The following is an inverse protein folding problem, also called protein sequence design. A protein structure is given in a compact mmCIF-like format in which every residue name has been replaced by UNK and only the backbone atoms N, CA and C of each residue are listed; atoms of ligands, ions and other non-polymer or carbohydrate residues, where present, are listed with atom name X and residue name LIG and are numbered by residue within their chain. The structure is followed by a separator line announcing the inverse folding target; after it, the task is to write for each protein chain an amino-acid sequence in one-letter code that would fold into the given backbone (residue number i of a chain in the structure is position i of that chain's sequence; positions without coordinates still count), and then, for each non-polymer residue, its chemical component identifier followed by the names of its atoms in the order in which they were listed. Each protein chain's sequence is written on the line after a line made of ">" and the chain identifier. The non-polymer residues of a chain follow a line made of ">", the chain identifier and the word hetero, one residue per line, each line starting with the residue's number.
data_IF_468785347095
#
_entry.id   IF_468785347095
#
_cell.length_a   1.000
_cell.length_b   1.000
_cell.length_c   1.000
_cell.angle_alpha   90.00
_cell.angle_beta   90.00
_cell.angle_gamma   90.00
#
_symmetry.space_group_name_H-M   'P 1'
#
loop_
_entity.id
_entity.type
_entity.pdbx_description
1 polymer ?
#
# COMPACT_ATOMS: atom_id res chain seq x y z
N UNK A 1 -4.24 15.51 20.59
CA UNK A 1 -3.92 14.90 19.75
C UNK A 1 -3.22 13.64 19.75
N UNK A 2 -2.21 13.43 20.40
CA UNK A 2 -1.63 12.11 19.95
C UNK A 2 -1.74 11.93 21.69
N UNK A 3 -2.88 10.68 22.30
CA UNK A 3 -3.08 10.47 23.75
C UNK A 3 -1.97 9.63 23.96
N UNK A 4 -0.80 8.89 23.37
CA UNK A 4 0.44 8.25 23.80
C UNK A 4 1.19 9.18 24.36
N UNK A 5 1.64 9.93 23.87
CA UNK A 5 2.43 11.46 23.60
C UNK A 5 2.60 11.74 25.14
N UNK A 6 1.17 11.61 25.89
CA UNK A 6 1.13 12.66 26.96
C UNK A 6 1.86 11.67 28.39
N UNK A 7 1.88 10.15 27.93
CA UNK A 7 1.99 9.16 28.94
C UNK A 7 4.03 9.36 29.77
N UNK A 8 3.53 9.67 31.09
CA UNK A 8 5.32 9.19 31.60
C UNK A 8 5.73 8.17 31.12
N UNK A 9 7.29 8.11 30.94
CA UNK A 9 7.90 6.73 31.62
C UNK A 9 8.73 7.06 32.27
N UNK A 10 9.21 5.89 33.60
CA UNK A 10 10.18 6.87 34.57
C UNK A 10 10.22 8.10 34.90
N UNK A 11 8.89 8.52 35.30
CA UNK A 11 8.41 9.72 35.77
C UNK A 11 8.94 11.30 34.67
N UNK A 12 9.31 10.73 33.90
CA UNK A 12 9.91 11.76 32.56
C UNK A 12 8.68 11.81 31.61
N UNK A 13 8.34 13.09 30.52
CA UNK A 13 7.61 12.68 29.26
C UNK A 13 7.97 12.27 28.56
N UNK A 14 7.72 11.22 28.26
CA UNK A 14 7.79 10.45 27.09
C UNK A 14 8.17 11.18 25.62
N UNK A 15 9.66 11.16 25.09
CA UNK A 15 10.09 10.93 24.08
C UNK A 15 10.21 10.06 22.65
N UNK A 16 9.49 10.10 21.56
CA UNK A 16 8.96 9.04 20.92
C UNK A 16 9.70 9.47 19.34
N UNK A 17 11.03 8.85 19.10
CA UNK A 17 11.54 9.04 17.89
C UNK A 17 11.33 8.33 17.07
N UNK A 18 10.73 7.20 17.07
CA UNK A 18 10.81 5.61 16.09
C UNK A 18 9.49 5.79 15.21
N UNK A 19 9.18 7.15 14.21
CA UNK A 19 7.79 6.78 13.80
C UNK A 19 8.24 6.17 12.37
N UNK A 20 9.38 5.96 12.00
CA UNK A 20 9.86 5.27 11.22
C UNK A 20 9.28 3.94 11.14
N UNK A 21 9.45 3.08 12.55
CA UNK A 21 8.77 2.20 12.52
C UNK A 21 7.28 2.31 11.97
N UNK A 22 6.82 2.74 13.44
CA UNK A 22 5.31 3.02 13.44
C UNK A 22 4.83 4.44 13.82
N UNK A 23 4.07 4.78 13.37
CA UNK A 23 3.18 6.50 13.78
C UNK A 23 2.13 6.28 15.57
N UNK A 24 2.83 7.11 16.22
CA UNK A 24 1.63 7.59 16.96
C UNK A 24 -0.11 7.92 16.56
N UNK A 25 -1.30 7.04 17.17
CA UNK A 25 -2.64 7.44 17.02
C UNK A 25 -2.98 8.70 17.31
N UNK A 26 -3.54 9.60 16.05
CA UNK A 26 -4.50 10.45 16.55
C UNK A 26 -5.64 10.11 17.46
N UNK A 27 -6.53 11.04 18.20
CA UNK A 27 -7.67 10.64 18.82
C UNK A 27 -8.82 10.67 17.78
N UNK A 28 -8.65 10.96 16.89
CA UNK A 28 -9.60 10.44 15.83
C UNK A 28 -9.54 9.46 15.28
N UNK A 29 -8.86 8.89 15.41
CA UNK A 29 -8.55 7.46 14.55
C UNK A 29 -9.06 6.41 16.09
N UNK A 30 -8.31 6.70 17.21
CA UNK A 30 -9.41 5.67 18.40
C UNK A 30 -10.62 5.66 18.59
N UNK A 31 -10.76 7.60 18.41
CA UNK A 31 -12.55 7.41 18.67
C UNK A 31 -13.48 7.04 17.17
N UNK A 32 -13.09 6.47 16.17
CA UNK A 32 -13.50 5.99 15.40
C UNK A 32 -13.69 4.66 15.39
N UNK A 33 -12.33 3.71 15.87
CA UNK A 33 -11.84 2.51 16.31
C UNK A 33 -13.07 2.36 17.45
N UNK A 34 -13.33 2.93 18.06
CA UNK A 34 -13.95 2.93 19.40
C UNK A 34 -15.75 2.77 18.84
N UNK A 35 -16.13 3.45 18.09
CA UNK A 35 -16.96 3.75 17.48
C UNK A 35 -17.30 2.79 16.71
N UNK A 36 -16.75 2.19 15.92
CA UNK A 36 -17.37 1.34 14.91
C UNK A 36 -17.58 -0.01 15.76
N UNK A 37 -16.63 -0.51 16.57
CA UNK A 37 -16.40 -1.64 17.56
C UNK A 37 -17.58 -1.99 18.45
N UNK A 38 -18.61 -0.22 19.11
CA UNK A 38 -19.34 -0.56 19.88
C UNK A 38 -20.71 -0.13 19.81
N UNK A 39 -20.75 0.44 18.35
CA UNK A 39 -21.76 1.05 17.63
C UNK A 39 -22.65 0.32 16.72
N UNK A 40 -21.52 -0.30 15.44
CA UNK A 40 -21.75 -0.24 14.36
C UNK A 40 -20.94 -1.93 13.89
N UNK A 41 -20.78 -2.79 14.87
CA UNK A 41 -20.19 -3.98 14.70
C UNK A 41 -21.13 -4.72 13.84
N UNK A 42 -20.98 -5.00 12.57
CA UNK A 42 -21.51 -5.69 11.79
C UNK A 42 -20.54 -6.36 10.56
N UNK A 43 -21.21 -7.29 9.66
CA UNK A 43 -20.56 -7.90 8.56
C UNK A 43 -20.80 -6.93 7.94
N UNK A 44 -20.08 -6.53 6.34
CA UNK A 44 -20.40 -5.81 5.07
C UNK A 44 -20.79 -6.30 3.97
N UNK A 45 -21.81 -5.83 3.47
CA UNK A 45 -22.31 -6.03 2.00
C UNK A 45 -23.15 -7.20 1.90
N UNK A 46 -23.34 -7.89 3.33
CA UNK A 46 -24.48 -9.25 2.91
C UNK A 46 -25.60 -9.04 3.53
N UNK A 47 -25.40 -8.36 4.86
CA UNK A 47 -26.46 -8.23 5.76
C UNK A 47 -27.36 -7.49 5.43
N UNK A 48 -28.74 -7.83 5.64
CA UNK A 48 -29.67 -6.02 5.16
C UNK A 48 -30.65 -5.63 6.63
N UNK A 49 -29.17 -5.16 7.46
CA UNK A 49 -29.99 -4.24 8.47
C UNK A 49 -28.96 -3.43 8.62
N UNK A 50 -29.61 -2.21 9.74
CA UNK A 50 -28.90 -0.76 9.35
C UNK A 50 -27.38 -0.89 10.16
N UNK A 51 -27.08 -1.78 10.87
CA UNK A 51 -25.77 -1.74 11.57
C UNK A 51 -24.62 -2.08 10.51
N UNK A 52 -25.46 -2.80 9.33
CA UNK A 52 -24.05 -3.65 7.96
C UNK A 52 -24.33 -2.13 6.79
N UNK A 53 -25.28 -1.61 7.09
CA UNK A 53 -25.61 -0.40 6.01
C UNK A 53 -23.89 0.64 6.76
N UNK A 54 -24.03 0.73 7.44
CA UNK A 54 -23.65 1.81 8.30
C UNK A 54 -22.05 1.50 8.47
N UNK A 55 -21.68 0.07 8.79
CA UNK A 55 -20.33 -0.46 8.88
C UNK A 55 -19.96 -0.52 7.46
N UNK A 56 -20.45 -0.93 5.76
CA UNK A 56 -20.57 -1.05 4.64
C UNK A 56 -19.89 0.52 4.38
N UNK A 57 -21.08 1.13 4.69
CA UNK A 57 -20.45 2.64 4.09
C UNK A 57 -19.59 3.64 5.10
N UNK A 58 -19.46 3.00 6.22
CA UNK A 58 -17.90 3.25 6.72
C UNK A 58 -16.56 2.92 6.22
N UNK A 59 -16.77 1.43 5.80
CA UNK A 59 -15.24 0.81 5.01
C UNK A 59 -15.14 1.16 3.25
N UNK A 60 -16.16 1.69 2.82
CA UNK A 60 -16.33 2.39 1.73
C UNK A 60 -16.00 3.52 1.41
N UNK A 61 -16.62 4.55 2.23
CA UNK A 61 -15.72 5.59 2.78
C UNK A 61 -14.01 5.97 3.17
N UNK A 62 -13.54 5.19 3.79
CA UNK A 62 -12.50 5.05 3.81
C UNK A 62 -11.78 4.38 2.25
N UNK A 63 -12.09 3.49 1.41
CA UNK A 63 -11.84 3.49 0.01
C UNK A 63 -11.85 4.71 -0.80
N UNK A 64 -12.81 5.29 -0.58
CA UNK A 64 -13.21 6.32 -1.05
C UNK A 64 -12.06 7.29 -0.76
N UNK A 65 -11.59 7.74 0.27
CA UNK A 65 -10.23 8.91 0.80
C UNK A 65 -9.18 7.96 0.43
N UNK A 66 -8.90 6.90 0.35
CA UNK A 66 -7.69 6.23 -0.21
C UNK A 66 -7.70 6.49 -1.71
N UNK A 67 -8.71 6.45 -1.80
CA UNK A 67 -8.60 6.82 -3.87
C UNK A 67 -8.39 8.07 -4.25
N UNK A 68 -8.84 9.12 -3.02
CA UNK A 68 -8.61 10.48 -3.55
C UNK A 68 -6.83 11.00 -2.91
N UNK A 69 -6.84 10.19 -1.83
CA UNK A 69 -5.52 10.55 -1.22
C UNK A 69 -4.45 10.19 -2.47
N UNK A 70 -4.53 8.82 -3.19
CA UNK A 70 -3.81 8.60 -3.93
C UNK A 70 -3.38 9.18 -5.34
N UNK A 71 -4.86 9.56 -5.53
CA UNK A 71 -5.62 10.36 -7.22
C UNK A 71 -5.71 9.44 -7.48
N UNK A 72 -5.89 7.90 -7.87
CA UNK A 72 -6.25 6.69 -8.29
C UNK A 72 -7.26 7.00 -9.16
N UNK A 73 -7.81 6.39 -10.34
CA UNK A 73 -8.65 6.47 -11.09
C UNK A 73 -10.28 6.14 -10.98
N UNK A 74 -10.20 4.93 -10.46
CA UNK A 74 -11.39 4.18 -9.95
C UNK A 74 -11.21 3.53 -8.47
N UNK A 75 -11.97 3.39 -7.41
CA UNK A 75 -12.08 3.05 -6.48
C UNK A 75 -11.41 1.29 -6.72
N UNK A 76 -12.03 0.77 -7.58
CA UNK A 76 -12.02 -0.67 -8.08
C UNK A 76 -9.79 -1.10 -7.58
N UNK A 77 -9.18 0.29 -8.21
CA UNK A 77 -8.35 -0.07 -8.13
C UNK A 77 -7.38 -0.16 -6.77
N UNK A 78 -8.46 0.42 -5.81
CA UNK A 78 -7.75 0.16 -4.09
C UNK A 78 -8.34 -0.79 -3.66
N UNK A 79 -7.25 -1.58 -3.09
CA UNK A 79 -7.46 -3.17 -2.58
C UNK A 79 -6.86 -2.83 -1.11
N UNK A 80 -7.01 -3.33 -0.06
CA UNK A 80 -7.45 -3.36 1.14
C UNK A 80 -6.55 -4.67 1.63
N UNK A 81 -5.29 -4.65 2.14
CA UNK A 81 -4.94 -5.60 3.23
C UNK A 81 -4.38 -5.26 4.48
N UNK A 82 -3.60 -6.45 4.91
CA UNK A 82 -3.25 -6.20 6.24
C UNK A 82 -1.95 -5.30 6.85
N UNK A 83 -1.30 -4.30 5.29
CA UNK A 83 -0.07 -3.61 5.01
C UNK A 83 0.41 -4.20 3.96
N UNK A 84 1.93 -3.23 4.13
CA UNK A 84 2.49 -3.11 2.95
C UNK A 84 3.19 -4.46 2.67
N UNK A 85 3.60 -5.33 3.70
CA UNK A 85 3.85 -6.88 3.30
C UNK A 85 3.12 -7.47 2.90
N UNK A 86 1.63 -7.33 3.36
CA UNK A 86 0.89 -8.67 2.72
C UNK A 86 0.40 -7.77 1.43
N UNK A 87 0.60 -6.94 1.02
CA UNK A 87 0.37 -5.95 -0.53
C UNK A 87 1.17 -6.46 -0.95
N UNK A 88 2.48 -6.63 -1.20
CA UNK A 88 3.49 -7.13 -1.72
C UNK A 88 3.61 -8.41 -2.03
N UNK A 89 3.04 -9.50 -0.89
CA UNK A 89 2.82 -10.74 -1.31
C UNK A 89 2.14 -11.07 -2.44
N UNK A 90 0.68 -10.40 -2.06
CA UNK A 90 -0.70 -10.50 -2.67
C UNK A 90 -0.07 -10.02 -4.21
N UNK A 91 0.93 -9.41 -4.47
CA UNK A 91 1.63 -8.95 -5.99
C UNK A 91 2.47 -9.80 -6.45
N UNK A 92 3.02 -10.59 -5.53
CA UNK A 92 4.32 -11.26 -6.03
C UNK A 92 3.85 -12.52 -6.21
N UNK A 93 2.58 -12.83 -5.39
CA UNK A 93 1.78 -14.21 -5.91
C UNK A 93 1.19 -14.17 -7.18
N UNK A 94 -0.03 -13.08 -6.90
CA UNK A 94 -0.65 -13.14 -8.23
C UNK A 94 -0.11 -12.60 -9.52
N UNK A 95 0.87 -11.94 -9.69
CA UNK A 95 1.37 -11.29 -10.76
C UNK A 95 2.56 -12.63 -11.26
N UNK A 96 3.01 -13.14 -9.87
CA UNK A 96 4.06 -14.22 -10.04
C UNK A 96 3.57 -15.20 -11.01
N UNK A 97 1.90 -15.98 -10.75
CA UNK A 97 1.30 -16.72 -10.97
C UNK A 97 0.62 -16.49 -13.04
N UNK A 98 0.22 -15.42 -12.96
CA UNK A 98 -0.12 -14.93 -14.67
C UNK A 98 0.91 -14.53 -15.55
N UNK A 99 2.49 -14.30 -15.00
CA UNK A 99 2.61 -13.23 -15.90
C UNK A 99 4.30 -13.49 -15.77
N UNK A 100 4.92 -14.73 -14.31
CA UNK A 100 6.17 -15.50 -14.50
C UNK A 100 6.04 -16.72 -14.98
N UNK A 101 7.39 -17.00 -15.52
CA UNK A 101 7.44 -18.15 -16.15
C UNK A 101 9.46 -18.46 -15.56
N UNK A 102 9.51 -19.79 -15.65
CA UNK A 102 10.70 -19.99 -15.59
C UNK A 102 12.10 -19.82 -17.01
N UNK A 103 13.19 -19.14 -15.92
CA UNK A 103 13.87 -18.47 -16.64
C UNK A 103 13.73 -16.55 -16.77
N UNK A 104 12.26 -16.13 -16.42
CA UNK A 104 12.42 -15.17 -16.69
C UNK A 104 12.95 -14.06 -15.10
N UNK A 105 12.77 -12.98 -15.36
CA UNK A 105 13.79 -11.86 -14.40
C UNK A 105 12.68 -11.21 -13.96
N UNK A 106 13.04 -10.79 -12.37
CA UNK A 106 12.31 -9.55 -11.39
C UNK A 106 13.70 -8.83 -10.88
N UNK A 107 13.18 -7.53 -11.14
CA UNK A 107 14.22 -6.73 -10.38
C UNK A 107 13.47 -6.11 -9.11
N UNK A 108 14.49 -6.30 -8.54
CA UNK A 108 14.48 -5.49 -6.98
C UNK A 108 15.60 -4.26 -6.52
N UNK A 109 15.44 -3.43 -6.14
CA UNK A 109 16.62 -2.38 -5.65
C UNK A 109 17.45 -3.08 -4.39
N UNK A 110 18.55 -2.82 -3.91
CA UNK A 110 19.63 -2.87 -2.84
C UNK A 110 18.65 -2.02 -1.69
N UNK A 111 18.25 -1.05 -2.21
CA UNK A 111 17.66 -0.32 -0.83
C UNK A 111 16.27 -0.62 -0.51
N UNK A 112 16.20 -2.11 -0.52
CA UNK A 112 14.95 -2.05 -0.30
C UNK A 112 14.59 -2.79 1.02
N UNK A 113 13.27 -2.52 1.78
CA UNK A 113 12.79 -3.34 3.08
C UNK A 113 13.03 -4.72 2.75
N UNK A 114 13.23 -5.51 3.50
CA UNK A 114 13.04 -6.88 3.33
C UNK A 114 11.52 -7.66 3.06
N UNK A 115 10.60 -6.46 3.32
CA UNK A 115 8.89 -6.90 3.11
C UNK A 115 9.16 -6.64 1.45
N UNK A 116 10.00 -6.40 0.53
CA UNK A 116 9.96 -5.91 -0.96
C UNK A 116 10.95 -6.81 -1.36
N UNK A 117 12.20 -7.68 -0.54
CA UNK A 117 13.14 -8.77 -1.38
C UNK A 117 12.51 -10.15 -1.35
N UNK A 118 12.06 -10.35 0.32
CA UNK A 118 11.80 -11.57 0.60
C UNK A 118 10.69 -12.32 -0.36
N UNK A 119 9.38 -12.09 -0.71
CA UNK A 119 8.19 -12.47 -1.70
C UNK A 119 8.78 -12.15 -2.93
N UNK A 120 9.32 -11.84 -3.52
CA UNK A 120 9.84 -12.16 -4.98
C UNK A 120 11.17 -12.74 -4.51
N UNK A 121 11.34 -13.46 -3.55
CA UNK A 121 12.62 -14.47 -3.55
C UNK A 121 11.72 -15.55 -3.62
N UNK A 122 11.17 -15.85 -2.78
CA UNK A 122 9.70 -17.06 -3.04
C UNK A 122 9.33 -17.34 -3.72
N UNK A 123 8.66 -16.51 -5.00
CA UNK A 123 7.88 -16.21 -6.02
C UNK A 123 8.93 -16.71 -7.00
N UNK A 124 10.55 -16.09 -6.93
CA UNK A 124 11.29 -16.86 -7.91
C UNK A 124 11.75 -18.43 -7.93
N UNK A 125 11.83 -18.70 -6.40
CA UNK A 125 11.94 -20.12 -6.26
C UNK A 125 10.96 -20.96 -6.74
N UNK A 126 9.32 -20.44 -6.65
CA UNK A 126 8.53 -21.55 -6.49
C UNK A 126 8.11 -21.43 -8.29
N UNK A 127 8.87 -20.44 -9.22
CA UNK A 127 8.51 -20.10 -10.51
C UNK A 127 9.69 -20.82 -11.62
N UNK A 128 10.67 -20.76 -10.66
CA UNK A 128 12.30 -21.25 -11.48
C UNK A 128 12.30 -19.71 -12.55
N UNK A 129 12.59 -18.53 -11.64
CA UNK A 129 12.22 -17.56 -12.37
C UNK A 129 14.03 -16.93 -11.40
N UNK A 130 14.58 -15.70 -12.04
CA UNK A 130 15.80 -15.07 -11.75
C UNK A 130 15.59 -13.68 -10.56
N UNK A 131 16.01 -13.64 -9.18
CA UNK A 131 15.77 -11.92 -8.95
C UNK A 131 17.19 -11.43 -9.70
N UNK A 132 17.40 -9.89 -10.10
CA UNK A 132 18.04 -9.00 -10.14
C UNK A 132 18.17 -7.91 -9.33
N UNK A 133 19.32 -7.24 -8.94
CA UNK A 133 19.36 -6.22 -7.67
C UNK A 133 20.12 -4.82 -8.75
N UNK A 134 19.06 -4.13 -8.68
CA UNK A 134 19.46 -2.92 -8.89
C UNK A 134 20.05 -2.24 -7.58
N UNK A 135 21.89 -1.68 -8.40
CA UNK A 135 22.55 -1.49 -6.77
C UNK A 135 22.44 -0.22 -6.26
N UNK A 136 23.47 0.08 -5.34
CA UNK A 136 22.89 1.72 -4.71
C UNK A 136 24.65 1.82 -5.26
N UNK A 137 24.80 3.06 -4.36
CA UNK A 137 25.95 3.75 -5.28
C UNK A 137 26.87 4.15 -3.34
N UNK A 138 27.66 4.30 -2.94
CA UNK A 138 28.49 4.43 -1.81
C UNK A 138 27.71 5.49 -0.63
N UNK A 139 27.15 6.08 -1.43
CA UNK A 139 26.13 7.29 -0.52
C UNK A 139 24.78 6.96 -0.30
N UNK A 140 24.13 5.62 -0.90
CA UNK A 140 23.04 5.14 -0.97
C UNK A 140 22.08 5.38 -2.08
N UNK A 141 22.71 6.05 -3.53
CA UNK A 141 21.67 6.49 -3.73
C UNK A 141 21.80 5.31 -4.91
N UNK A 142 20.29 4.99 -5.96
CA UNK A 142 20.25 3.88 -6.54
C UNK A 142 21.11 4.38 -7.85
N UNK A 143 21.80 3.13 -8.19
CA UNK A 143 22.53 3.60 -9.59
C UNK A 143 21.67 3.47 -10.93
N UNK A 144 21.03 4.11 -11.25
CA UNK A 144 19.71 4.38 -12.37
C UNK A 144 20.30 3.75 -13.70
N UNK A 145 21.56 4.47 -13.69
CA UNK A 145 22.37 4.29 -15.28
C UNK A 145 22.69 3.42 -15.37
N UNK A 146 22.75 2.31 -14.29
CA UNK A 146 22.75 0.75 -14.42
C UNK A 146 21.23 -0.34 -15.15
N UNK A 147 20.49 0.60 -14.84
CA UNK A 147 19.18 -0.06 -15.25
C UNK A 147 19.17 -0.53 -17.17
N UNK A 148 19.59 0.30 -17.85
CA UNK A 148 20.02 -0.10 -19.40
C UNK A 148 20.43 -1.29 -19.24
N UNK A 149 21.10 -1.62 -18.57
CA UNK A 149 21.78 -3.09 -18.46
C UNK A 149 21.09 -4.38 -18.08
N UNK A 150 20.36 -3.84 -16.75
CA UNK A 150 20.05 -4.84 -16.07
C UNK A 150 18.47 -5.43 -16.81
N UNK A 151 17.59 -4.29 -17.50
CA UNK A 151 16.44 -4.23 -18.29
C UNK A 151 16.47 -5.34 -19.42
N UNK A 152 15.71 -6.08 -19.05
CA UNK A 152 15.85 -7.00 -20.84
C UNK A 152 14.50 -7.59 -20.79
N UNK A 153 14.34 -8.77 -22.25
CA UNK A 153 13.08 -9.26 -22.44
C UNK A 153 12.74 -9.86 -21.44
N UNK A 154 13.20 -10.61 -20.61
CA UNK A 154 12.71 -11.39 -19.93
C UNK A 154 12.45 -11.24 -18.68
N UNK A 155 12.68 -9.43 -18.27
CA UNK A 155 12.36 -9.28 -17.54
C UNK A 155 10.61 -8.68 -16.68
N UNK A 156 10.10 -9.23 -15.99
CA UNK A 156 8.87 -9.46 -16.08
C UNK A 156 8.09 -8.22 -14.77
N UNK A 157 8.48 -7.45 -13.68
CA UNK A 157 8.44 -6.84 -13.03
C UNK A 157 9.68 -5.86 -12.28
N UNK A 158 9.66 -4.61 -12.09
CA UNK A 158 10.71 -3.91 -11.02
C UNK A 158 9.86 -3.76 -9.83
N UNK A 159 10.48 -3.72 -8.27
CA UNK A 159 9.96 -3.73 -7.26
C UNK A 159 10.96 -2.56 -6.57
N UNK A 160 10.35 -1.42 -6.54
CA UNK A 160 10.90 -0.35 -5.55
C UNK A 160 10.90 0.54 -4.39
N UNK A 161 11.42 0.65 -3.64
CA UNK A 161 10.75 1.53 -2.52
C UNK A 161 11.46 3.30 -3.00
N UNK A 162 9.86 3.57 -1.93
CA UNK A 162 10.04 5.09 -2.63
C UNK A 162 10.93 6.09 -1.92
N UNK A 163 10.94 5.31 -0.06
CA UNK A 163 11.76 6.16 0.20
C UNK A 163 12.37 5.22 1.25
N UNK A 164 13.66 5.28 1.28
CA UNK A 164 14.29 4.10 2.14
C UNK A 164 14.10 4.80 3.76
N UNK A 165 13.52 3.55 4.43
CA UNK A 165 13.33 3.61 5.86
C UNK A 165 14.26 3.47 6.61
N UNK A 166 15.83 3.20 6.01
CA UNK A 166 17.25 3.34 6.66
C UNK A 166 17.79 4.65 6.48
N UNK A 167 17.68 4.95 4.97
CA UNK A 167 18.71 6.25 4.81
C UNK A 167 17.37 7.60 4.93
N UNK A 168 16.71 7.50 4.36
CA UNK A 168 15.80 8.74 4.62
C UNK A 168 15.91 9.32 3.18
N UNK A 169 16.53 8.36 2.01
CA UNK A 169 16.76 8.80 0.84
C UNK A 169 15.43 8.44 0.07
N UNK A 170 14.79 9.43 -0.78
CA UNK A 170 13.86 9.79 -1.65
C UNK A 170 14.45 9.45 -2.88
N UNK A 171 13.79 8.11 -3.49
CA UNK A 171 14.28 7.76 -4.75
C UNK A 171 13.37 8.09 -5.72
N UNK A 172 13.97 8.41 -7.03
CA UNK A 172 13.22 9.41 -8.72
C UNK A 172 12.29 8.14 -9.00
N UNK A 173 11.55 7.46 -8.74
CA UNK A 173 10.76 6.40 -9.03
C UNK A 173 10.48 6.96 -10.23
N UNK A 174 9.55 8.18 -10.53
CA UNK A 174 9.23 8.42 -11.62
C UNK A 174 9.75 8.05 -12.77
N UNK A 175 11.51 8.33 -12.67
CA UNK A 175 12.47 8.34 -13.49
C UNK A 175 12.64 6.78 -14.09
N UNK A 176 12.46 5.79 -12.90
CA UNK A 176 12.66 4.94 -12.87
C UNK A 176 11.47 3.92 -13.66
N UNK A 177 10.60 4.59 -13.44
CA UNK A 177 9.64 3.96 -13.91
C UNK A 177 9.03 4.47 -15.18
N UNK A 178 9.67 5.74 -15.74
CA UNK A 178 9.31 6.07 -17.17
C UNK A 178 10.76 5.17 -18.19
N UNK A 179 11.51 4.55 -17.56
CA UNK A 179 12.94 3.69 -18.26
C UNK A 179 11.86 2.40 -18.30
N UNK A 180 11.87 1.82 -17.18
CA UNK A 180 10.99 0.41 -17.11
C UNK A 180 9.57 0.41 -18.31
N UNK A 181 8.88 1.42 -18.38
CA UNK A 181 7.58 1.00 -18.76
C UNK A 181 8.48 1.39 -20.46
N UNK A 182 9.42 2.09 -20.95
CA UNK A 182 10.19 2.22 -22.48
C UNK A 182 10.37 0.90 -22.81
N UNK A 183 10.40 -0.28 -22.34
CA UNK A 183 10.91 -2.05 -22.40
C UNK A 183 9.07 -2.52 -22.06
N UNK A 184 8.88 -1.75 -21.33
CA UNK A 184 7.66 -2.82 -21.23
C UNK A 184 7.28 -3.46 -19.85
N UNK A 185 7.86 -2.99 -19.02
CA UNK A 185 8.57 -3.96 -17.22
C UNK A 185 7.46 -2.72 -16.31
N UNK A 186 6.04 -3.49 -15.81
CA UNK A 186 5.75 -2.55 -14.81
C UNK A 186 6.85 -2.90 -13.40
N UNK A 187 5.64 -1.51 -13.01
CA UNK A 187 6.80 -1.33 -11.35
C UNK A 187 5.54 -1.31 -10.58
N UNK A 188 6.08 -2.05 -9.15
CA UNK A 188 5.80 -1.28 -7.93
C UNK A 188 6.65 -0.54 -7.12
N UNK A 189 5.46 0.01 -6.94
CA UNK A 189 6.67 1.14 -5.49
C UNK A 189 5.94 0.97 -4.34
N UNK A 190 7.00 0.49 -3.45
CA UNK A 190 6.74 0.89 -2.09
C UNK A 190 7.24 1.83 -1.31
N UNK A 191 5.55 2.02 -1.36
CA UNK A 191 5.59 3.50 -0.81
C UNK A 191 5.00 3.58 0.98
N UNK A 192 6.01 2.73 1.60
CA UNK A 192 5.26 2.63 3.13
C UNK A 192 5.70 3.79 3.89
N UNK A 193 6.95 4.26 3.77
CA UNK A 193 7.21 5.88 4.07
C UNK A 193 6.77 7.03 2.43
N UNK A 194 6.94 6.55 1.48
CA UNK A 194 6.17 7.52 0.96
C UNK A 194 5.25 8.22 1.13
N UNK A 195 4.30 7.29 1.41
CA UNK A 195 2.88 7.85 1.68
C UNK A 195 2.58 9.07 2.79
N UNK A 196 3.41 8.95 3.50
CA UNK A 196 3.19 9.57 4.70
C UNK A 196 4.22 11.12 4.71
N UNK A 197 5.10 11.08 3.85
CA UNK A 197 6.51 11.76 3.39
C UNK A 197 5.56 12.45 2.47
N UNK A 198 4.99 12.30 1.52
CA UNK A 198 5.19 12.68 -0.15
C UNK A 198 3.79 13.10 -0.78
N UNK A 199 3.56 13.87 -1.15
CA UNK A 199 2.29 14.13 -1.78
C UNK A 199 2.41 12.91 -2.64
N UNK A 200 1.67 11.78 -2.80
CA UNK A 200 1.85 10.55 -3.89
C UNK A 200 0.47 10.81 -5.08
N UNK A 201 0.87 10.77 -6.39
CA UNK A 201 -0.12 10.91 -7.18
C UNK A 201 0.10 9.83 -8.42
N UNK A 202 -0.58 8.54 -8.05
CA UNK A 202 -0.47 7.65 -9.08
C UNK A 202 -0.59 7.40 -10.21
N UNK A 203 -1.67 8.61 -10.71
CA UNK A 203 -1.71 8.76 -12.67
C UNK A 203 0.22 9.54 -12.89
N UNK A 204 -0.12 10.52 -12.42
CA UNK A 204 1.25 11.28 -12.26
C UNK A 204 2.28 10.92 -12.10
N UNK A 205 2.97 9.77 -11.77
CA UNK A 205 3.82 8.61 -11.53
C UNK A 205 3.78 7.26 -12.54
N UNK A 206 2.40 7.55 -12.93
CA UNK A 206 1.87 6.22 -13.47
C UNK A 206 2.38 4.80 -13.10
N UNK A 207 2.77 4.79 -11.82
CA UNK A 207 3.01 3.46 -11.49
C UNK A 207 1.77 2.38 -11.61
N UNK A 208 2.61 0.82 -11.53
CA UNK A 208 1.38 -0.24 -12.18
C UNK A 208 0.61 -0.27 -10.75
N UNK A 209 1.73 -0.56 -9.99
CA UNK A 209 1.05 -0.40 -8.19
C UNK A 209 1.76 0.22 -7.46
N UNK A 210 1.30 0.64 -6.10
CA UNK A 210 1.71 1.52 -4.88
C UNK A 210 1.29 0.67 -3.47
N UNK A 211 2.07 1.00 -2.61
CA UNK A 211 1.43 -0.03 -1.54
C UNK A 211 2.07 0.43 -0.16
N UNK A 212 1.30 0.64 0.73
CA UNK A 212 1.29 1.12 2.21
C UNK A 212 0.74 0.57 3.07
N UNK A 213 1.16 0.93 4.33
CA UNK A 213 0.89 -0.04 5.96
C UNK A 213 -0.05 1.71 6.62
N UNK A 214 -1.29 1.40 7.01
CA UNK A 214 -2.13 2.47 7.36
C UNK A 214 -1.47 2.69 9.41
N UNK A 215 -0.74 1.70 9.73
CA UNK A 215 0.09 1.84 11.21
C UNK A 215 1.12 3.26 10.54
N UNK A 216 1.54 3.08 9.86
CA UNK A 216 2.77 4.25 9.80
C UNK A 216 2.16 5.78 9.07
N UNK A 217 1.01 5.76 8.26
CA UNK A 217 0.16 6.53 8.32
C UNK A 217 -0.96 7.47 9.35
N UNK A 218 -0.29 6.88 10.69
CA UNK A 218 -1.21 7.61 11.95
C UNK A 218 -2.82 6.47 11.83
N UNK A 219 -2.42 5.67 10.95
CA UNK A 219 -3.98 4.60 10.99
C UNK A 219 -3.88 3.40 11.92
N UNK A 220 -4.88 2.72 12.25
CA UNK A 220 -4.74 1.36 13.40
C UNK A 220 -3.76 0.73 12.17
N UNK A 221 -3.09 -0.49 13.68
CA UNK A 221 -2.37 -1.48 12.72
C UNK A 221 -3.00 -2.63 12.10
N UNK A 222 -2.51 -3.42 11.10
CA UNK A 222 -3.34 -4.33 10.92
C UNK A 222 -3.88 -3.72 9.31
N UNK A 223 -4.08 -2.57 8.91
CA UNK A 223 -4.64 -2.20 7.71
C UNK A 223 -3.23 -2.28 6.73
N UNK A 224 -3.59 -2.31 5.53
CA UNK A 224 -3.31 -1.38 4.61
C UNK A 224 -3.70 -1.74 3.09
N UNK A 225 -2.81 -0.79 2.07
CA UNK A 225 -3.64 -0.26 0.95
C UNK A 225 -2.19 -1.00 -0.24
N UNK A 226 -3.05 -2.14 -1.06
CA UNK A 226 -2.59 -1.91 -2.54
C UNK A 226 -3.35 -1.24 -3.97
N UNK A 227 -2.75 0.04 -4.29
CA UNK A 227 -3.43 0.60 -5.35
C UNK A 227 -3.00 -0.36 -6.59
N UNK A 228 -3.08 -0.68 -7.79
CA UNK A 228 -3.05 -1.28 -8.48
C UNK A 228 -3.77 -0.98 -9.83
N UNK A 229 -3.21 -0.90 -11.21
CA UNK A 229 -3.83 -0.20 -12.23
C UNK A 229 -4.97 -1.75 -12.83
N UNK A 230 -5.99 -1.55 -13.03
CA UNK A 230 -7.49 -1.69 -13.26
C UNK A 230 -6.68 -3.21 -14.67
N UNK A 231 -6.01 -2.62 -15.36
CA UNK A 231 -5.55 -4.00 -16.52
C UNK A 231 -4.60 -4.79 -15.87
N UNK A 232 -3.76 -5.13 -14.84
CA UNK A 232 -3.19 -5.81 -14.00
C UNK A 232 -4.13 -6.74 -13.45
N UNK A 233 -4.85 -6.09 -12.34
CA UNK A 233 -5.27 -6.70 -11.70
C UNK A 233 -6.83 -7.75 -12.01
N UNK A 234 -7.29 -7.20 -12.84
CA UNK A 234 -8.17 -7.71 -13.72
C UNK A 234 -7.88 -9.09 -14.34
N UNK A 235 -6.63 -8.89 -14.43
CA UNK A 235 -5.40 -10.18 -15.53
C UNK A 235 -5.24 -11.11 -14.05
N UNK A 236 -4.70 -10.81 -13.33
CA UNK A 236 -3.91 -11.09 -11.95
C UNK A 236 -5.09 -12.42 -11.02
N UNK A 237 -4.90 -13.75 -11.06
CA UNK A 237 -5.68 -14.73 -10.36
C UNK A 237 -5.97 -14.08 -8.87
N UNK A 238 -6.77 -14.20 -7.85
CA UNK A 238 -6.72 -14.46 -6.36
C UNK A 238 -5.89 -14.95 -6.03
N UNK A 239 -5.08 -14.47 -4.58
CA UNK A 239 -4.40 -14.38 -3.81
C UNK A 239 -5.05 -16.05 -3.08
N UNK A 240 -6.29 -15.20 -2.15
CA UNK A 240 -6.30 -16.17 -1.36
C UNK A 240 -7.67 -16.66 -1.42
N UNK A 241 -8.52 -17.38 -1.22
CA UNK A 241 -9.59 -18.00 -1.47
C UNK A 241 -10.56 -18.04 -0.05
N UNK A 242 -11.89 -18.08 -0.36
CA UNK A 242 -12.72 -17.66 1.01
C UNK A 242 -14.05 -17.46 0.99
N UNK A 243 -14.51 -16.61 1.38
CA UNK A 243 -15.87 -15.90 1.17
C UNK A 243 -15.71 -14.68 0.71
N UNK A 244 -16.74 -14.18 0.55
CA UNK A 244 -16.85 -12.47 -0.45
C UNK A 244 -16.16 -12.55 -1.54
N UNK A 245 -14.80 -13.15 -1.85
CA UNK A 245 -14.31 -12.86 -3.12
C UNK A 245 -14.92 -13.84 -4.05
N UNK A 246 -15.90 -14.31 -3.83
CA UNK A 246 -16.51 -15.30 -4.93
C UNK A 246 -17.58 -15.09 -5.47
N UNK A 247 -17.94 -15.33 -6.70
CA UNK A 247 -19.20 -14.64 -7.87
C UNK A 247 -20.02 -16.55 -7.51
N UNK A 248 -19.90 -17.39 -8.26
CA UNK A 248 -20.36 -18.60 -7.98
C UNK A 248 -19.62 -19.73 -7.51
N UNK A 249 -20.07 -20.44 -6.65
CA UNK A 249 -19.22 -21.71 -6.24
C UNK A 249 -19.84 -23.20 -6.78
N UNK A 250 -19.19 -24.02 -7.07
CA UNK A 250 -19.49 -25.44 -6.80
C UNK A 250 -18.53 -26.05 -6.91
N UNK A 251 -17.96 -27.61 -6.58
CA UNK A 251 -17.39 -28.40 -6.77
C UNK A 251 -16.32 -28.78 -7.56
N UNK A 252 -16.74 -28.43 -9.08
CA UNK A 252 -16.22 -28.23 -10.34
C UNK A 252 -15.60 -26.76 -10.23
N UNK A 253 -16.31 -25.84 -10.24
CA UNK A 253 -15.80 -24.74 -10.89
C UNK A 253 -15.94 -23.18 -10.03
N UNK A 254 -15.77 -22.61 -9.67
CA UNK A 254 -15.64 -20.84 -8.79
C UNK A 254 -15.28 -19.93 -10.16
N UNK A 255 -16.28 -19.20 -9.81
CA UNK A 255 -15.89 -17.91 -10.75
C UNK A 255 -15.72 -17.03 -9.49
N UNK A 256 -15.39 -15.74 -9.56
CA UNK A 256 -14.29 -14.23 -8.76
C UNK A 256 -15.49 -13.00 -8.74
N UNK A 257 -16.02 -12.60 -7.46
CA UNK A 257 -16.60 -11.38 -7.74
C UNK A 257 -15.60 -10.17 -8.37
N UNK A 258 -15.80 -9.03 -8.85
CA UNK A 258 -15.39 -8.28 -9.64
C UNK A 258 -14.51 -7.42 -8.74
N UNK A 259 -13.49 -6.99 -9.26
CA UNK A 259 -12.31 -5.85 -8.09
C UNK A 259 -13.58 -5.07 -7.80
N UNK A 260 -13.04 -4.12 -6.41
CA UNK A 260 -11.51 -5.06 -5.59
C UNK A 260 -12.25 -6.14 -4.74
N UNK A 261 -13.31 -6.72 -4.61
CA UNK A 261 -13.50 -7.56 -3.81
C UNK A 261 -13.01 -9.46 -3.83
N UNK A 262 -12.31 -9.15 -4.72
CA UNK A 262 -11.65 -10.56 -6.17
C UNK A 262 -10.29 -10.64 -5.10
N UNK A 263 -9.91 -9.67 -4.59
CA UNK A 263 -8.38 -9.36 -3.44
C UNK A 263 -8.80 -9.66 -1.99
N UNK A 264 -10.08 -9.38 -1.95
CA UNK A 264 -10.81 -9.14 -0.34
C UNK A 264 -10.94 -10.62 0.19
N UNK A 265 -10.79 -11.49 0.59
CA UNK A 265 -11.18 -12.74 0.94
C UNK A 265 -11.30 -12.71 2.24
N UNK A 266 -12.86 -13.47 2.83
CA UNK A 266 -13.36 -13.03 4.39
C UNK A 266 -13.63 -12.14 4.85
N UNK A 267 -14.02 -12.62 5.83
CA UNK A 267 -14.47 -11.16 6.72
C UNK A 267 -13.36 -10.69 6.91
N UNK A 268 -13.79 -8.90 6.14
CA UNK A 268 -13.19 -7.65 6.56
C UNK A 268 -12.48 -6.98 7.97
N UNK A 269 -11.61 -6.34 8.54
CA UNK A 269 -11.64 -5.59 9.48
C UNK A 269 -12.17 -4.40 9.36
N UNK A 270 -13.24 -4.59 10.20
CA UNK A 270 -14.33 -3.47 10.06
C UNK A 270 -14.15 -2.48 10.92
N UNK A 271 -13.32 -2.50 11.80
CA UNK A 271 -12.82 -1.63 12.79
C UNK A 271 -11.83 -0.88 12.37
N UNK A 272 -11.07 -1.24 12.21
CA UNK A 272 -9.13 -0.79 11.88
C UNK A 272 -9.29 -0.10 9.94
N UNK A 273 -9.73 -1.24 9.02
CA UNK A 273 -9.89 -0.07 7.74
C UNK A 273 -10.23 0.99 7.66
N UNK A 274 -11.72 1.50 8.45
CA UNK A 274 -11.99 2.87 8.39
C UNK A 274 -11.17 3.90 8.66
N UNK A 275 -10.92 3.70 9.61
CA UNK A 275 -10.03 4.40 10.53
C UNK A 275 -8.92 5.39 9.85
N UNK A 276 -8.09 4.80 8.67
CA UNK A 276 -7.46 5.26 7.11
C UNK A 276 -8.23 6.71 6.55
N UNK A 277 -9.76 6.29 6.88
CA UNK A 277 -10.40 8.27 6.61
C UNK A 277 -10.16 9.29 7.59
N UNK A 278 -10.06 8.96 8.60
CA UNK A 278 -9.42 9.52 9.83
C UNK A 278 -8.11 10.29 10.03
N UNK A 279 -7.03 9.10 9.31
CA UNK A 279 -5.86 9.11 9.15
C UNK A 279 -5.29 10.30 8.18
N UNK A 280 -6.15 9.97 6.92
CA UNK A 280 -5.70 10.78 5.70
C UNK A 280 -6.46 12.49 6.12
N UNK A 281 -7.27 12.56 6.38
CA UNK A 281 -8.22 13.59 6.73
C UNK A 281 -7.12 14.32 7.77
N UNK A 282 -6.50 13.59 8.90
CA UNK A 282 -5.49 14.54 9.60
C UNK A 282 -3.91 14.65 8.56
N UNK A 283 -3.79 13.95 7.86
CA UNK A 283 -2.58 14.33 6.92
C UNK A 283 -3.09 15.44 6.42
N UNK A 284 -4.23 15.57 5.62
CA UNK A 284 -4.45 16.38 4.77
C UNK A 284 -4.55 18.29 5.63
N UNK A 285 -4.73 18.26 6.91
CA UNK A 285 -4.90 18.93 7.79
C UNK A 285 -3.50 19.75 8.03
N UNK A 286 -2.97 18.30 7.54
CA UNK A 286 -1.28 19.06 8.32
C UNK A 286 -0.47 19.79 7.15
N UNK A 287 -0.99 19.12 6.20
CA UNK A 287 -0.54 19.80 4.76
C UNK A 287 -1.12 21.28 4.62
N UNK A 288 -2.04 21.54 4.72
CA UNK A 288 -3.09 22.93 4.39
C UNK A 288 -2.49 23.33 5.55
N UNK A 289 -1.89 23.45 6.77
CA UNK A 289 -1.44 24.41 7.74
C UNK A 289 -0.51 24.72 7.64
N UNK A 290 0.25 23.81 6.63
CA UNK A 290 1.99 23.87 6.41
C UNK A 290 2.12 24.55 5.57
N UNK A 291 1.56 24.76 4.56
CA UNK A 291 1.04 25.75 3.15
C UNK A 291 0.21 27.44 3.85
N UNK A 292 -0.41 27.44 4.92
CA UNK A 292 -0.48 28.35 5.22
C UNK A 292 0.16 29.09 6.45
N UNK A 293 0.97 28.25 6.92
CA UNK A 293 2.49 29.00 7.95
C UNK A 293 3.34 29.13 6.58
N UNK A 294 3.94 28.66 5.76
CA UNK A 294 4.75 29.19 4.70
C UNK A 294 3.82 30.54 3.97
N UNK A 295 3.03 30.74 3.51
CA UNK A 295 2.63 31.53 3.03
C UNK A 295 2.12 32.73 3.51
N UNK A 296 2.55 32.86 4.99
CA UNK A 296 2.07 33.82 5.88
C UNK A 296 4.10 34.52 6.33
N UNK A 297 4.74 33.51 6.39
CA UNK A 297 6.19 34.21 6.12
C UNK A 297 6.00 34.44 4.80
N UNK A 298 5.85 34.37 3.87
CA UNK A 298 6.37 35.35 2.50
C UNK A 298 5.28 36.40 2.23
N UNK A 299 4.68 36.87 3.26
CA UNK A 299 3.72 38.19 3.04
C UNK A 299 5.15 39.34 3.74
N UNK A 300 5.02 40.40 3.22
CA UNK A 300 6.26 41.50 3.73
C UNK A 300 5.51 42.43 4.76
#
# INVERSE_FOLDING_TARGET
>A
MFPALSRKVYGKDLVYFDNAATSQRVSAVIDEWNRLSTESNANIHRAVHRLADEATQAYEDARNAVKAFLNAEDRKEIIFTAGTTSAINLVAFSFGEAFVKEGDEVVVTEAEHHSNIVPWQLMCQRKGAVLRVLPVNEYGHLKIEELDGILNEKTRILAVTHISNVLGIINPVKEIIEKCHSVNVPVLVDGAQGAVHCKVDVQDLDCDFYVFSGHKLYAATGTGVLYGKRKWLEMMPPYMGGGEMVGNVSFKKTTYAPLPMKFEAGTQNLASIPTLKQAIEFINLLNDNKLEFYNNQQKP
#
